data_IF_219337768158
#
_entry.id   IF_219337768158
#
_cell.length_a   1.000
_cell.length_b   1.000
_cell.length_c   1.000
_cell.angle_alpha   90.00
_cell.angle_beta   90.00
_cell.angle_gamma   90.00
#
_symmetry.space_group_name_H-M   'P 1'
#
loop_
_entity.id
_entity.type
_entity.pdbx_description
1 polymer ?
#
# COMPACT_ATOMS: atom_id res chain seq x y z
N UNK A 1 11.72 1.45 19.62
CA UNK A 1 12.09 3.10 18.85
C UNK A 1 11.08 3.30 18.12
N UNK A 2 11.05 4.76 18.34
CA UNK A 2 10.26 5.67 17.47
C UNK A 2 10.12 5.67 15.97
N UNK A 3 8.79 6.08 15.50
CA UNK A 3 8.78 6.33 14.04
C UNK A 3 9.47 7.69 13.21
N UNK A 4 10.16 8.11 12.86
CA UNK A 4 10.22 9.19 12.14
C UNK A 4 8.97 10.19 12.34
N UNK A 5 9.24 11.28 12.84
CA UNK A 5 8.24 12.57 12.87
C UNK A 5 7.68 12.80 11.54
N UNK A 6 6.84 12.63 11.20
CA UNK A 6 6.39 12.69 9.99
C UNK A 6 6.08 14.36 9.25
N UNK A 7 5.88 15.24 10.23
CA UNK A 7 6.37 16.85 9.85
C UNK A 7 7.31 17.07 8.63
N UNK A 8 8.29 16.36 9.47
CA UNK A 8 9.99 16.76 9.26
C UNK A 8 10.27 15.76 7.65
N UNK A 9 9.24 15.54 7.24
CA UNK A 9 9.46 14.48 6.03
C UNK A 9 9.27 15.35 4.82
N UNK A 10 9.98 15.36 4.04
CA UNK A 10 9.94 15.75 2.20
C UNK A 10 8.51 15.26 1.34
N UNK A 11 7.43 15.50 0.64
CA UNK A 11 6.59 15.33 0.10
C UNK A 11 6.62 15.78 -0.89
N UNK A 12 6.81 14.89 -2.28
CA UNK A 12 6.51 15.44 -3.94
C UNK A 12 5.50 14.46 -4.27
N UNK A 13 4.67 15.85 -4.54
CA UNK A 13 3.15 15.05 -5.66
C UNK A 13 4.01 14.67 -7.13
N UNK A 14 2.99 13.88 -7.60
CA UNK A 14 3.10 13.87 -8.94
C UNK A 14 1.93 13.61 -9.57
N UNK A 15 1.23 14.69 -10.21
CA UNK A 15 -0.06 13.68 -11.34
C UNK A 15 0.09 12.46 -12.19
N UNK A 16 -0.50 11.28 -12.21
CA UNK A 16 -0.39 10.97 -13.06
C UNK A 16 -1.82 10.51 -14.06
N UNK A 17 -0.94 10.07 -15.09
CA UNK A 17 -2.17 9.97 -16.61
C UNK A 17 -3.24 9.22 -15.79
N UNK A 18 -4.97 9.39 -16.12
CA UNK A 18 -6.00 8.80 -15.61
C UNK A 18 -6.62 8.32 -16.91
N UNK A 19 -5.89 7.25 -17.73
CA UNK A 19 -6.85 6.62 -19.10
C UNK A 19 -8.74 6.01 -18.20
N UNK A 20 -9.70 6.23 -19.18
CA UNK A 20 -10.29 5.38 -19.29
C UNK A 20 -10.21 4.17 -18.78
N UNK A 21 -10.82 3.47 -17.79
CA UNK A 21 -10.93 1.94 -17.83
C UNK A 21 -10.96 0.69 -19.05
N UNK A 22 -11.78 1.17 -20.17
CA UNK A 22 -12.02 0.41 -20.83
C UNK A 22 -10.69 0.77 -21.68
N UNK A 23 -9.66 2.02 -22.10
CA UNK A 23 -8.28 2.28 -22.31
C UNK A 23 -8.00 0.78 -21.60
N UNK A 24 -7.85 1.25 -20.35
CA UNK A 24 -6.43 -0.12 -19.52
C UNK A 24 -7.00 -1.47 -19.59
N UNK A 25 -8.05 -1.85 -19.75
CA UNK A 25 -8.15 -3.18 -20.24
C UNK A 25 -7.80 -3.39 -21.57
N UNK A 26 -8.07 -2.65 -22.49
CA UNK A 26 -7.47 -3.02 -23.89
C UNK A 26 -6.24 -3.23 -24.12
N UNK A 27 -5.14 -1.85 -23.45
CA UNK A 27 -3.79 -2.09 -23.42
C UNK A 27 -3.36 -3.69 -22.59
N UNK A 28 -4.14 -3.82 -21.36
CA UNK A 28 -3.68 -4.89 -20.53
C UNK A 28 -3.60 -6.42 -21.01
N UNK A 29 -5.04 -6.24 -21.45
CA UNK A 29 -5.35 -7.44 -22.07
C UNK A 29 -4.35 -7.92 -23.18
N UNK A 30 -4.33 -7.45 -24.22
CA UNK A 30 -3.05 -7.18 -25.40
C UNK A 30 -1.68 -7.33 -25.07
N UNK A 31 -1.28 -6.78 -23.95
CA UNK A 31 0.11 -7.03 -23.16
C UNK A 31 0.40 -8.41 -22.69
N UNK A 32 -0.74 -9.01 -21.65
CA UNK A 32 -0.81 -9.80 -21.54
C UNK A 32 -1.01 -11.34 -21.88
N UNK A 33 -1.48 -11.14 -23.77
CA UNK A 33 -1.42 -12.31 -24.56
C UNK A 33 -0.58 -12.81 -25.09
N UNK A 34 0.54 -11.35 -25.17
CA UNK A 34 2.00 -12.51 -25.35
C UNK A 34 2.80 -13.26 -24.41
N UNK A 35 1.77 -13.10 -23.35
CA UNK A 35 2.72 -14.28 -21.95
C UNK A 35 2.18 -15.24 -21.87
N UNK A 36 0.51 -15.28 -21.93
CA UNK A 36 -0.19 -16.35 -21.20
C UNK A 36 -0.97 -16.46 -22.38
N UNK A 37 -1.10 -18.13 -22.36
CA UNK A 37 -1.97 -18.57 -23.11
C UNK A 37 -3.70 -18.41 -23.61
N UNK A 38 -4.53 -18.26 -22.09
CA UNK A 38 -5.50 -17.96 -22.13
C UNK A 38 -5.68 -16.62 -21.23
N UNK A 39 -6.14 -15.64 -21.93
CA UNK A 39 -6.68 -14.30 -20.84
C UNK A 39 -7.86 -13.50 -21.16
N UNK A 40 -8.45 -13.01 -20.02
CA UNK A 40 -9.71 -12.64 -19.97
C UNK A 40 -9.66 -11.39 -19.49
N UNK A 41 -9.45 -10.39 -19.58
CA UNK A 41 -9.80 -8.92 -18.69
C UNK A 41 -11.22 -7.80 -18.75
N UNK A 42 -11.68 -7.47 -17.56
CA UNK A 42 -13.38 -7.61 -17.86
C UNK A 42 -13.03 -5.89 -16.62
N UNK A 43 -13.60 -4.87 -17.00
CA UNK A 43 -14.11 -4.21 -15.97
C UNK A 43 -15.44 -4.38 -15.38
N UNK A 44 -15.26 -4.55 -14.02
CA UNK A 44 -16.17 -5.06 -13.45
C UNK A 44 -16.10 -4.17 -12.14
N UNK A 45 -17.69 -4.68 -11.35
CA UNK A 45 -18.38 -3.59 -10.12
C UNK A 45 -16.39 -4.64 -9.05
N UNK A 46 -16.29 -3.60 -8.29
CA UNK A 46 -15.19 -3.95 -7.25
C UNK A 46 -15.88 -5.47 -6.28
N UNK A 47 -15.90 -6.46 -6.35
CA UNK A 47 -16.39 -7.66 -5.47
C UNK A 47 -15.72 -6.93 -3.90
N UNK A 48 -16.56 -7.65 -2.84
CA UNK A 48 -16.29 -7.19 -1.41
C UNK A 48 -15.21 -7.90 -0.95
N UNK A 49 -13.92 -7.15 -1.13
CA UNK A 49 -12.79 -7.55 -0.74
C UNK A 49 -12.23 -7.72 0.64
N UNK A 50 -13.24 -7.67 1.43
CA UNK A 50 -13.23 -8.05 3.04
C UNK A 50 -13.65 -9.82 3.11
N UNK A 51 -14.39 -10.21 1.94
CA UNK A 51 -14.41 -11.49 1.83
C UNK A 51 -12.97 -12.60 1.47
N UNK A 52 -13.37 -14.09 1.83
CA UNK A 52 -12.70 -15.16 1.28
C UNK A 52 -12.16 -14.66 -0.38
N UNK A 53 -11.67 -14.44 -0.91
CA UNK A 53 -10.12 -15.03 -0.37
C UNK A 53 -8.98 -14.36 0.00
N UNK A 54 -9.76 -12.80 -0.39
CA UNK A 54 -8.77 -11.60 -0.04
C UNK A 54 -8.85 -11.07 1.19
N UNK A 55 -9.79 -10.83 1.93
CA UNK A 55 -9.73 -10.57 3.65
C UNK A 55 -8.92 -9.36 3.97
N UNK A 56 -9.08 -8.19 3.00
CA UNK A 56 -8.79 -6.72 3.04
C UNK A 56 -9.38 -6.47 4.31
N UNK A 57 -8.55 -5.48 4.81
CA UNK A 57 -9.52 -4.40 5.78
C UNK A 57 -10.38 -3.74 5.29
N UNK A 58 -10.31 -3.07 4.14
CA UNK A 58 -11.39 -2.68 3.51
C UNK A 58 -12.44 -3.28 2.22
N UNK A 59 -13.89 -2.70 2.26
CA UNK A 59 -14.47 -3.57 1.09
C UNK A 59 -14.00 -3.66 -0.54
N UNK A 60 -13.17 -2.23 -1.12
CA UNK A 60 -12.75 -2.24 -2.24
C UNK A 60 -11.63 -1.33 -2.37
N UNK A 61 -11.70 -1.21 -3.44
CA UNK A 61 -10.36 -0.41 -3.82
C UNK A 61 -10.16 0.83 -4.45
N UNK A 62 -11.92 1.15 -4.70
CA UNK A 62 -12.35 2.36 -5.78
C UNK A 62 -12.14 3.77 -4.40
N UNK A 63 -12.52 5.04 -5.34
CA UNK A 63 -12.48 6.27 -4.61
C UNK A 63 -11.62 7.18 -4.97
N UNK A 64 -10.30 7.02 -4.15
CA UNK A 64 -9.40 8.51 -4.70
C UNK A 64 -7.63 7.88 -4.76
N UNK A 65 -7.72 7.01 -5.71
CA UNK A 65 -6.22 5.97 -5.49
C UNK A 65 -5.32 6.53 -5.30
N UNK A 66 -4.15 6.47 -4.44
CA UNK A 66 -3.15 7.24 -4.51
C UNK A 66 -1.95 6.21 -4.44
N UNK A 67 -0.57 6.39 -4.97
CA UNK A 67 0.69 5.50 -5.12
C UNK A 67 1.23 6.52 -3.70
N UNK A 68 2.01 5.83 -3.02
CA UNK A 68 2.77 6.16 -2.04
C UNK A 68 3.90 5.43 -1.77
N UNK A 69 5.27 6.16 -2.34
CA UNK A 69 6.46 5.44 -2.26
C UNK A 69 7.24 6.13 -0.99
N UNK A 70 8.08 5.35 0.23
CA UNK A 70 8.08 5.26 1.00
C UNK A 70 9.47 4.96 1.29
N UNK A 71 10.70 5.76 1.55
CA UNK A 71 12.38 5.06 1.50
C UNK A 71 12.67 4.49 0.37
N UNK A 72 13.54 3.58 0.73
CA UNK A 72 13.81 2.83 -0.57
C UNK A 72 14.75 2.25 -0.17
N UNK A 73 15.56 0.91 -1.16
CA UNK A 73 16.53 -0.16 -0.79
C UNK A 73 18.03 1.10 -0.51
N UNK A 74 18.40 2.26 -0.74
CA UNK A 74 19.46 2.64 -0.06
C UNK A 74 19.57 3.07 1.61
N UNK A 75 18.41 3.02 1.90
CA UNK A 75 18.14 2.85 3.72
C UNK A 75 17.72 0.89 4.48
N UNK A 76 18.08 0.45 3.27
CA UNK A 76 18.84 -1.23 3.71
C UNK A 76 20.10 -1.61 3.71
N UNK A 77 20.74 -0.70 2.05
CA UNK A 77 21.71 -1.66 1.40
C UNK A 77 23.15 -0.32 1.49
N UNK A 78 24.44 -0.66 1.69
CA UNK A 78 24.48 -1.85 2.11
C UNK A 78 24.91 -1.89 3.65
N UNK A 79 24.28 -1.59 4.34
CA UNK A 79 24.51 -1.22 5.52
C UNK A 79 22.76 -0.24 6.08
N UNK A 80 21.76 -1.12 6.79
CA UNK A 80 20.76 -0.67 7.52
C UNK A 80 20.48 0.51 8.25
N UNK A 81 19.99 1.59 7.55
CA UNK A 81 20.06 2.79 8.37
C UNK A 81 18.24 2.53 9.49
N UNK A 82 18.47 1.61 11.07
CA UNK A 82 17.58 1.51 11.85
C UNK A 82 16.96 2.67 12.30
N UNK A 83 17.07 3.47 11.98
CA UNK A 83 16.60 5.16 12.22
C UNK A 83 15.23 5.30 11.22
N UNK A 84 15.28 4.52 9.91
CA UNK A 84 13.98 4.39 8.90
C UNK A 84 13.00 3.90 9.45
N UNK A 85 12.04 4.33 10.25
CA UNK A 85 10.97 3.51 10.73
C UNK A 85 10.03 4.95 10.88
N UNK A 86 9.18 3.82 10.18
CA UNK A 86 8.17 5.33 9.71
C UNK A 86 6.44 4.83 9.95
N UNK A 87 5.77 5.59 10.38
CA UNK A 87 4.09 5.17 10.75
C UNK A 87 3.01 5.39 9.60
N UNK A 88 2.78 4.19 9.28
CA UNK A 88 1.67 4.35 7.87
C UNK A 88 0.51 5.34 8.12
N UNK A 89 0.16 5.57 9.39
CA UNK A 89 -1.03 6.24 9.39
C UNK A 89 -0.80 7.87 8.83
N UNK A 90 -0.12 8.06 9.91
CA UNK A 90 0.84 9.04 9.94
C UNK A 90 0.76 9.80 8.20
N UNK A 91 1.74 8.77 7.40
CA UNK A 91 2.28 9.30 6.37
C UNK A 91 0.93 9.35 5.28
N UNK A 92 -0.17 8.54 5.14
CA UNK A 92 -1.26 8.40 4.54
C UNK A 92 -1.85 9.26 4.75
N UNK A 93 -2.31 10.19 6.20
CA UNK A 93 -3.07 10.95 6.41
C UNK A 93 -2.20 12.35 5.73
N UNK A 94 -0.76 12.52 5.69
CA UNK A 94 -0.32 13.73 5.02
C UNK A 94 -0.25 13.52 3.74
N UNK A 95 -0.17 12.61 3.08
CA UNK A 95 -0.69 12.42 1.64
C UNK A 95 -1.75 12.51 1.17
N UNK A 96 -2.41 12.34 1.77
CA UNK A 96 -4.14 12.46 1.61
C UNK A 96 -4.73 14.05 2.40
N UNK A 97 -3.62 14.46 2.18
CA UNK A 97 -3.42 16.23 3.56
C UNK A 97 -5.02 16.05 3.81
N UNK A 98 -5.15 14.91 4.90
CA UNK A 98 -6.56 15.19 6.06
C UNK A 98 -6.07 13.76 6.84
N UNK A 99 -6.40 14.70 8.60
CA UNK A 99 -6.49 13.25 9.28
C UNK A 99 -7.73 12.45 9.52
N UNK A 100 -9.05 13.50 9.01
CA UNK A 100 -10.28 12.87 9.22
C UNK A 100 -10.88 11.68 8.16
N UNK A 101 -10.23 12.11 7.09
CA UNK A 101 -10.57 11.18 5.75
C UNK A 101 -10.03 9.44 6.23
N UNK A 102 -11.16 8.64 6.02
CA UNK A 102 -11.41 7.29 5.77
C UNK A 102 -10.52 6.91 4.65
N UNK A 103 -9.15 5.81 4.67
CA UNK A 103 -8.64 5.16 3.75
C UNK A 103 -8.41 4.11 4.41
N UNK A 104 -7.68 3.23 3.01
CA UNK A 104 -7.41 2.12 3.34
C UNK A 104 -5.84 2.26 2.55
N UNK A 105 -4.97 1.82 3.55
CA UNK A 105 -3.10 1.16 2.91
C UNK A 105 -3.27 -0.04 2.69
N UNK A 106 -2.64 -0.18 2.01
CA UNK A 106 -2.49 -1.79 1.02
C UNK A 106 -0.76 -1.68 0.80
N UNK A 107 0.16 -2.26 0.55
CA UNK A 107 0.94 -2.86 -0.04
C UNK A 107 2.04 -3.68 0.59
N UNK A 108 3.12 -3.55 0.01
CA UNK A 108 4.19 -4.52 0.48
C UNK A 108 5.72 -3.39 0.98
N UNK A 109 6.84 -3.94 1.51
CA UNK A 109 7.93 -2.82 2.22
C UNK A 109 8.36 -4.34 3.36
N UNK A 110 9.44 -3.79 3.62
CA UNK A 110 10.36 -4.07 4.99
C UNK A 110 9.23 -3.59 5.86
N UNK A 111 9.21 -5.06 6.82
CA UNK A 111 8.40 -4.99 7.54
C UNK A 111 9.01 -4.32 9.14
N UNK A 112 7.95 -3.83 10.41
CA UNK A 112 8.98 -3.66 11.50
C UNK A 112 9.71 -4.24 12.20
N UNK A 113 11.04 -4.63 12.13
CA UNK A 113 12.10 -5.24 13.26
C UNK A 113 11.47 -4.92 14.24
N UNK A 114 11.29 -3.96 15.06
CA UNK A 114 11.04 -3.57 16.11
C UNK A 114 9.99 -4.86 16.81
N UNK A 115 9.06 -4.60 16.24
CA UNK A 115 8.09 -5.91 16.53
C UNK A 115 8.58 -7.47 16.29
N UNK A 116 9.04 -7.99 15.57
CA UNK A 116 9.88 -9.34 15.68
C UNK A 116 10.71 -9.41 16.06
N UNK A 117 11.71 -8.59 16.29
CA UNK A 117 13.15 -8.76 16.48
C UNK A 117 14.19 -9.22 15.69
N UNK A 118 13.54 -9.03 14.00
CA UNK A 118 14.45 -9.75 12.96
C UNK A 118 14.23 -8.89 11.86
N UNK A 119 14.65 -8.77 10.83
CA UNK A 119 14.37 -8.38 9.60
C UNK A 119 12.66 -9.36 8.79
N UNK A 120 11.95 -8.90 8.58
CA UNK A 120 10.57 -9.38 8.10
C UNK A 120 10.03 -8.67 6.67
N UNK A 121 9.57 -9.50 5.94
CA UNK A 121 8.68 -8.16 4.83
C UNK A 121 7.04 -8.43 5.24
N UNK A 122 6.54 -6.85 4.82
CA UNK A 122 5.71 -6.60 5.36
C UNK A 122 4.38 -6.61 4.15
N UNK A 123 3.90 -7.46 4.40
CA UNK A 123 2.45 -7.05 3.69
C UNK A 123 1.22 -6.25 4.16
N UNK A 124 1.16 -5.33 3.67
CA UNK A 124 0.06 -3.87 5.03
C UNK A 124 -1.02 -3.98 4.05
N UNK A 125 -1.89 -3.93 4.95
CA UNK A 125 -3.47 -3.98 5.06
C UNK A 125 -4.05 -3.40 6.05
N UNK A 126 -4.10 -2.46 6.12
CA UNK A 126 -4.88 -1.64 7.32
C UNK A 126 -5.67 -0.33 6.54
N UNK A 127 -7.22 -0.30 7.97
CA UNK A 127 -7.95 0.65 7.47
C UNK A 127 -7.68 1.46 8.50
N UNK A 128 -8.51 2.74 8.33
CA UNK A 128 -8.27 3.79 9.24
C UNK A 128 -9.80 4.47 8.95
N UNK A 129 -10.47 4.46 10.03
CA UNK A 129 -12.07 4.85 10.02
C UNK A 129 -11.54 7.00 10.26
N UNK A 130 -12.62 7.34 10.35
CA UNK A 130 -13.01 8.83 10.47
C UNK A 130 -12.35 8.91 11.75
N UNK A 131 -12.87 8.01 12.63
CA UNK A 131 -12.91 8.09 13.93
C UNK A 131 -11.14 8.07 14.54
N UNK A 132 -10.17 7.70 13.51
CA UNK A 132 -9.30 7.57 14.15
C UNK A 132 -9.07 5.64 13.99
N UNK A 133 -9.98 5.28 14.46
CA UNK A 133 -9.70 3.62 14.71
C UNK A 133 -8.74 3.01 13.31
N UNK A 134 -8.14 2.00 13.98
CA UNK A 134 -7.24 1.46 13.01
C UNK A 134 -7.52 0.01 13.05
N UNK A 135 -7.89 -0.76 11.81
CA UNK A 135 -8.22 -1.79 11.65
C UNK A 135 -6.88 -2.70 11.00
N UNK A 136 -5.85 -3.30 11.56
CA UNK A 136 -4.60 -4.10 10.68
C UNK A 136 -4.86 -5.53 10.72
N UNK A 137 -4.62 -5.72 9.19
CA UNK A 137 -4.77 -6.92 8.62
C UNK A 137 -3.85 -7.75 8.15
N UNK A 138 -2.65 -6.32 8.60
CA UNK A 138 -1.11 -6.83 7.87
C UNK A 138 -0.66 -8.13 8.33
N UNK A 139 0.27 -8.63 7.51
CA UNK A 139 1.01 -10.13 7.68
C UNK A 139 2.65 -9.89 7.18
N UNK A 140 3.25 -10.40 8.67
CA UNK A 140 4.57 -9.98 8.27
C UNK A 140 5.28 -11.42 7.80
N UNK A 141 6.27 -11.96 7.21
CA UNK A 141 6.83 -12.99 7.47
C UNK A 141 8.41 -12.91 7.19
N UNK A 142 8.81 -13.82 8.63
CA UNK A 142 10.41 -13.43 8.66
C UNK A 142 10.83 -15.13 8.73
N UNK A 143 12.24 -15.19 8.43
CA UNK A 143 13.13 -16.24 7.89
C UNK A 143 13.18 -16.92 9.85
N UNK A 144 12.66 -18.26 10.21
CA UNK A 144 12.97 -18.72 11.32
C UNK A 144 14.28 -19.79 11.55
#
# INVERSE_FOLDING_TARGET
MASIDTTILPFEEKPLYMPPLDEIRDVVAAGLTSNFETVKVEVVDCPNLTEDPFHLAGQGLNGSPTLLELGGPPYLLPHVDYTKLYDLVSISQKALNSTKKEFLAIGAGAGPYPYVDSNCEGMYNLKVAANGHVLSESHLAQIT
#
